data_IF_629516444268
#
_entry.id   IF_629516444268
#
_cell.length_a   1.000
_cell.length_b   1.000
_cell.length_c   1.000
_cell.angle_alpha   90.00
_cell.angle_beta   90.00
_cell.angle_gamma   90.00
#
_symmetry.space_group_name_H-M   'P 1'
#
loop_
_entity.id
_entity.type
_entity.pdbx_description
1 polymer ?
#
# COMPACT_ATOMS: atom_id res chain seq x y z
N UNK A 1 18.25 -11.36 -1.17
CA UNK A 1 17.03 -10.31 -1.50
C UNK A 1 17.73 -8.89 -1.62
N UNK A 2 17.80 -8.03 -2.75
CA UNK A 2 17.86 -6.48 -2.84
C UNK A 2 17.29 -5.47 -1.99
N UNK A 3 17.40 -4.95 -0.92
CA UNK A 3 16.63 -4.06 -0.80
C UNK A 3 16.31 -2.63 -1.44
N UNK A 4 15.03 -2.59 -1.88
CA UNK A 4 14.70 -1.54 -2.81
C UNK A 4 14.21 -0.29 -1.91
N UNK A 5 14.64 0.64 -2.59
CA UNK A 5 14.11 1.73 -1.59
C UNK A 5 13.38 2.89 -3.02
N UNK A 6 12.08 3.18 -2.26
CA UNK A 6 11.28 3.99 -3.30
C UNK A 6 11.11 5.30 -2.39
N UNK A 7 10.26 6.45 -3.49
CA UNK A 7 10.10 7.71 -2.67
C UNK A 7 8.47 8.47 -3.37
N UNK A 8 7.83 9.11 -2.09
CA UNK A 8 6.42 9.71 -2.71
C UNK A 8 6.60 10.79 -2.19
N UNK A 9 6.25 11.84 -3.04
CA UNK A 9 5.86 13.27 -2.76
C UNK A 9 5.52 13.61 -1.24
N UNK A 10 5.61 13.96 -0.41
CA UNK A 10 4.95 13.88 0.78
C UNK A 10 3.45 14.27 0.51
N UNK A 11 3.24 15.69 -0.02
CA UNK A 11 2.08 16.36 -0.36
C UNK A 11 1.09 15.18 -1.85
N UNK A 12 1.43 14.29 -1.79
CA UNK A 12 0.43 13.06 -2.25
C UNK A 12 0.30 12.20 -0.92
N UNK A 13 1.02 12.35 0.05
CA UNK A 13 0.34 11.14 1.40
C UNK A 13 -0.74 12.04 2.19
N UNK A 14 -1.41 11.29 2.53
CA UNK A 14 -2.76 11.68 2.99
C UNK A 14 -2.54 10.73 4.45
N UNK A 15 -2.33 9.54 4.72
CA UNK A 15 -2.16 8.76 5.79
C UNK A 15 -0.90 7.60 5.85
N UNK A 16 -0.36 7.45 7.41
CA UNK A 16 0.20 6.39 7.04
C UNK A 16 0.41 5.65 8.42
N UNK A 17 -0.30 3.78 8.19
CA UNK A 17 -0.64 3.23 9.57
C UNK A 17 -0.31 1.74 9.41
N UNK A 18 -0.35 1.20 10.74
CA UNK A 18 0.24 -0.09 10.39
C UNK A 18 -0.35 -1.18 9.38
N UNK A 19 -0.32 -2.25 9.14
CA UNK A 19 -1.35 -3.10 8.02
C UNK A 19 -2.02 -3.25 8.94
N UNK A 20 -3.58 -2.92 8.64
CA UNK A 20 -4.68 -3.89 9.12
C UNK A 20 -5.57 -4.58 8.16
N UNK A 21 -6.50 -5.58 9.11
CA UNK A 21 -7.07 -6.24 8.50
C UNK A 21 -7.80 -5.62 6.77
N UNK A 22 -7.67 -6.65 6.06
CA UNK A 22 -7.71 -5.96 4.51
C UNK A 22 -8.93 -7.11 3.85
N UNK A 23 -10.12 -6.26 3.21
CA UNK A 23 -11.31 -6.69 3.02
C UNK A 23 -10.43 -7.47 2.11
N UNK A 24 -10.86 -9.00 1.85
CA UNK A 24 -10.66 -9.42 0.27
C UNK A 24 -11.57 -9.27 -0.44
N UNK A 25 -11.22 -9.13 -2.32
CA UNK A 25 -11.86 -9.13 -3.06
C UNK A 25 -11.72 -10.01 -4.14
N UNK A 26 -13.00 -10.37 -4.54
CA UNK A 26 -13.06 -11.49 -5.67
C UNK A 26 -12.79 -11.03 -6.79
N UNK A 27 -11.97 -11.73 -7.67
CA UNK A 27 -11.69 -11.22 -9.10
C UNK A 27 -10.31 -9.86 -9.07
N UNK A 28 -9.81 -9.69 -7.78
CA UNK A 28 -9.46 -8.54 -8.19
C UNK A 28 -7.62 -8.77 -8.61
N UNK A 29 -7.39 -7.69 -9.23
CA UNK A 29 -5.73 -7.54 -10.16
C UNK A 29 -4.68 -7.93 -9.42
N UNK A 30 -3.52 -8.61 -9.88
CA UNK A 30 -2.82 -9.64 -8.77
C UNK A 30 -2.05 -8.65 -7.86
N UNK A 31 -2.06 -7.07 -8.27
CA UNK A 31 -1.03 -6.35 -7.67
C UNK A 31 -1.95 -5.75 -6.17
N UNK A 32 -3.46 -6.44 -5.84
CA UNK A 32 -4.48 -5.29 -4.96
C UNK A 32 -4.63 -6.39 -4.15
N UNK A 33 -4.04 -6.06 -3.12
CA UNK A 33 -4.07 -7.40 -2.52
C UNK A 33 -5.51 -7.29 -1.32
N UNK A 34 -6.51 -6.18 -1.48
CA UNK A 34 -7.49 -6.08 -1.12
C UNK A 34 -8.24 -4.79 -0.63
N UNK A 35 -9.30 -4.69 -0.03
CA UNK A 35 -10.02 -3.23 -0.07
C UNK A 35 -9.23 -2.94 1.73
N UNK A 36 -9.50 -1.77 1.99
CA UNK A 36 -8.87 -0.96 3.12
C UNK A 36 -10.61 -0.10 2.96
N UNK A 37 -11.02 -0.14 4.35
CA UNK A 37 -12.40 0.71 4.73
C UNK A 37 -11.42 1.96 5.48
N UNK A 38 -11.22 2.73 5.06
CA UNK A 38 -10.99 3.96 5.59
C UNK A 38 -11.84 5.27 5.29
N UNK A 39 -12.16 5.54 6.72
CA UNK A 39 -13.65 6.81 6.88
C UNK A 39 -14.79 6.63 6.20
N UNK A 40 -15.28 5.40 5.90
CA UNK A 40 -16.15 4.94 5.40
C UNK A 40 -16.14 5.09 3.55
N UNK A 41 -14.78 4.99 3.55
CA UNK A 41 -14.56 4.58 1.65
C UNK A 41 -13.78 3.61 1.69
N UNK A 42 -14.18 2.52 0.65
CA UNK A 42 -13.30 1.58 0.29
C UNK A 42 -11.66 1.98 -0.86
N UNK A 43 -11.00 1.98 -0.20
CA UNK A 43 -9.72 2.36 -0.40
C UNK A 43 -9.02 1.20 -1.07
N UNK A 44 -8.52 0.90 -2.21
CA UNK A 44 -7.70 -0.54 -2.91
C UNK A 44 -6.83 -0.05 -2.29
N UNK A 45 -6.37 -1.21 -1.61
CA UNK A 45 -4.50 -1.71 -1.32
C UNK A 45 -3.70 -2.68 -2.31
N UNK A 46 -2.25 -2.05 -2.72
CA UNK A 46 -1.75 -2.58 -3.52
C UNK A 46 -0.14 -2.76 -3.12
N UNK A 47 0.29 -4.00 -3.46
CA UNK A 47 1.56 -4.19 -2.89
C UNK A 47 2.56 -3.72 -4.23
N UNK A 48 3.76 -3.22 -3.74
CA UNK A 48 4.80 -2.87 -4.91
C UNK A 48 4.89 -4.02 -5.45
N UNK A 49 5.72 -4.92 -4.82
CA UNK A 49 6.42 -5.90 -5.61
C UNK A 49 5.45 -6.68 -6.52
N UNK A 50 4.17 -7.01 -5.88
CA UNK A 50 3.24 -7.80 -7.06
C UNK A 50 2.74 -6.70 -8.36
N UNK A 51 2.85 -5.11 -8.22
CA UNK A 51 2.85 -4.29 -9.15
C UNK A 51 4.04 -4.11 -10.24
N UNK A 52 5.19 -4.42 -9.77
CA UNK A 52 6.44 -4.72 -10.60
C UNK A 52 6.86 -6.25 -10.77
N UNK A 53 6.13 -6.93 -10.42
CA UNK A 53 6.38 -8.18 -11.22
C UNK A 53 7.68 -9.03 -10.06
N UNK A 54 8.18 -8.51 -8.97
CA UNK A 54 8.75 -9.64 -8.13
C UNK A 54 8.42 -10.11 -7.50
N UNK A 55 9.16 -11.19 -6.64
CA UNK A 55 8.72 -11.93 -5.97
C UNK A 55 8.21 -10.98 -4.56
N UNK A 56 6.93 -11.84 -4.39
CA UNK A 56 6.10 -11.50 -3.48
C UNK A 56 6.33 -12.62 -2.27
N UNK A 57 6.28 -12.13 -1.28
CA UNK A 57 6.34 -13.55 -0.19
C UNK A 57 5.43 -13.57 0.96
N UNK A 58 5.21 -12.49 1.69
CA UNK A 58 4.03 -12.07 2.66
C UNK A 58 4.19 -10.78 3.07
N UNK A 59 2.80 -10.25 3.64
CA UNK A 59 3.02 -9.34 4.41
C UNK A 59 2.95 -9.21 6.10
N UNK A 60 3.69 -8.37 6.82
CA UNK A 60 3.36 -8.95 8.17
C UNK A 60 2.97 -7.19 9.47
N UNK A 61 2.30 -7.97 10.16
CA UNK A 61 1.92 -6.92 11.17
C UNK A 61 2.80 -5.67 11.56
N UNK A 62 3.84 -5.90 11.29
CA UNK A 62 5.10 -4.14 10.83
C UNK A 62 4.79 -3.92 9.94
N UNK A 63 3.97 -4.33 8.78
CA UNK A 63 4.56 -3.49 7.58
C UNK A 63 2.90 -2.46 7.89
N UNK A 64 3.31 -1.60 6.86
CA UNK A 64 2.55 0.22 6.95
C UNK A 64 1.89 -0.15 5.54
N UNK A 65 0.70 0.58 5.73
CA UNK A 65 0.39 0.87 4.81
C UNK A 65 0.14 2.73 4.44
N UNK A 66 0.91 3.12 3.41
CA UNK A 66 0.86 4.61 2.92
C UNK A 66 -0.34 5.08 1.95
N UNK A 67 -1.15 5.70 2.48
CA UNK A 67 -2.25 6.31 1.20
C UNK A 67 -1.88 7.15 0.88
N UNK A 68 -2.07 7.55 -0.31
CA UNK A 68 -1.28 8.40 -1.50
C UNK A 68 -2.71 8.79 -2.41
N UNK A 69 -3.35 9.93 -2.26
CA UNK A 69 -3.99 10.49 -3.45
C UNK A 69 -3.31 11.29 -4.52
N UNK A 70 -4.16 10.64 -5.90
CA UNK A 70 -4.02 11.64 -6.51
C UNK A 70 -5.53 12.27 -7.37
N UNK A 71 -5.52 13.06 -7.80
CA UNK A 71 -6.54 13.47 -8.22
C UNK A 71 -7.99 12.65 -8.65
N UNK A 72 -9.04 11.94 -7.71
CA UNK A 72 -10.26 11.56 -8.00
C UNK A 72 -9.59 9.97 -7.42
N UNK A 73 -8.66 9.83 -7.13
CA UNK A 73 -8.33 8.58 -7.05
C UNK A 73 -7.23 8.33 -5.57
N UNK A 74 -7.57 7.59 -4.84
CA UNK A 74 -6.73 7.06 -3.30
C UNK A 74 -6.77 5.79 -3.56
N UNK A 75 -5.18 5.40 -3.28
CA UNK A 75 -4.62 4.23 -3.22
C UNK A 75 -4.10 4.03 -1.36
N UNK A 76 -3.41 2.82 -1.14
CA UNK A 76 -3.01 2.02 -0.04
C UNK A 76 -1.79 1.29 -0.75
N UNK A 77 -0.79 1.37 -0.54
CA UNK A 77 0.59 1.31 -0.81
C UNK A 77 1.06 0.33 0.51
N UNK A 78 1.02 -1.09 0.52
CA UNK A 78 1.68 -1.79 1.55
C UNK A 78 3.06 -1.40 1.75
N UNK A 79 3.95 -1.18 2.15
CA UNK A 79 5.83 -0.98 2.77
C UNK A 79 6.34 -1.72 3.89
N UNK A 80 7.48 -2.06 3.77
CA UNK A 80 7.78 -2.48 4.99
C UNK A 80 8.10 -1.64 6.08
N UNK A 81 9.13 -1.10 5.14
CA UNK A 81 9.77 0.22 6.32
C UNK A 81 9.53 1.72 5.56
N UNK A 82 9.20 2.83 6.46
CA UNK A 82 9.14 4.18 6.32
C UNK A 82 10.00 4.87 7.01
N UNK A 83 11.25 5.07 6.20
CA UNK A 83 12.60 5.65 6.66
C UNK A 83 12.24 7.00 6.97
N UNK A 84 12.58 8.02 6.34
CA UNK A 84 12.80 9.99 6.94
C UNK A 84 11.93 10.35 5.43
N UNK A 85 11.43 11.38 6.05
CA UNK A 85 10.62 12.59 4.87
C UNK A 85 12.08 13.46 4.89
N UNK A 86 12.25 13.63 3.40
CA UNK A 86 13.47 14.33 3.15
C UNK A 86 13.33 15.58 1.89
#
# INVERSE_FOLDING_TARGET
MALRVYAIAAQKVTEIFLLPELTVVAEAPLDIVGLLNLHNQFVPVMHLDLRFGHKFDQCWLTDSVIVVESPGIQVGVIVHQVETVV
#
